data_IF_053665709263
#
_entry.id   IF_053665709263
#
_cell.length_a   1.000
_cell.length_b   1.000
_cell.length_c   1.000
_cell.angle_alpha   90.00
_cell.angle_beta   90.00
_cell.angle_gamma   90.00
#
_symmetry.space_group_name_H-M   'P 1'
#
loop_
_entity.id
_entity.type
_entity.pdbx_description
1 polymer ?
#
# COMPACT_ATOMS: atom_id res chain seq x y z
N UNK A 1 -9.49 -20.54 21.25
CA UNK A 1 -10.00 -19.59 20.62
C UNK A 1 -9.88 -19.29 19.12
N UNK A 2 -10.62 -19.55 18.58
CA UNK A 2 -10.44 -18.38 16.45
C UNK A 2 -10.61 -17.26 17.27
N UNK A 3 -9.77 -16.15 16.70
CA UNK A 3 -9.41 -15.18 16.84
C UNK A 3 -10.32 -14.26 15.76
N UNK A 4 -10.57 -14.22 14.66
CA UNK A 4 -11.51 -14.03 14.08
C UNK A 4 -13.02 -14.38 13.53
N UNK A 5 -14.20 -13.88 13.86
CA UNK A 5 -15.91 -14.59 13.32
C UNK A 5 -15.15 -15.36 11.89
N UNK A 6 -16.55 -15.75 11.59
CA UNK A 6 -16.19 -16.67 10.53
C UNK A 6 -16.19 -15.64 9.11
N UNK A 7 -17.18 -14.33 9.63
CA UNK A 7 -17.30 -13.11 8.12
C UNK A 7 -16.00 -12.36 8.45
N UNK A 8 -15.07 -12.16 9.70
CA UNK A 8 -13.82 -11.89 8.81
C UNK A 8 -12.81 -12.36 8.58
N UNK A 9 -12.63 -14.27 8.86
CA UNK A 9 -12.02 -14.78 7.73
C UNK A 9 -12.41 -14.80 6.65
N UNK A 10 -14.33 -14.70 5.83
CA UNK A 10 -13.87 -14.43 4.72
C UNK A 10 -13.58 -13.32 3.99
N UNK A 11 -13.81 -12.32 4.83
CA UNK A 11 -12.82 -10.81 4.46
C UNK A 11 -11.32 -11.02 4.31
N UNK A 12 -10.93 -11.25 5.44
CA UNK A 12 -9.66 -11.54 4.95
C UNK A 12 -9.03 -12.07 4.39
N UNK A 13 -9.86 -13.74 3.99
CA UNK A 13 -9.31 -14.45 2.82
C UNK A 13 -9.80 -13.90 1.24
N UNK A 14 -10.85 -12.61 1.50
CA UNK A 14 -11.23 -12.42 0.05
C UNK A 14 -9.85 -11.08 -0.30
N UNK A 15 -9.45 -10.18 0.78
CA UNK A 15 -8.14 -9.46 0.58
C UNK A 15 -6.61 -10.42 -0.07
N UNK A 16 -6.42 -11.79 0.93
CA UNK A 16 -5.55 -12.29 0.32
C UNK A 16 -5.46 -12.70 -1.12
N UNK A 17 -6.43 -13.05 -1.53
CA UNK A 17 -6.93 -13.42 -2.90
C UNK A 17 -6.11 -12.32 -3.54
N UNK A 18 -6.72 -11.60 -3.46
CA UNK A 18 -5.99 -10.24 -4.52
C UNK A 18 -4.77 -10.02 -4.62
N UNK A 19 -4.00 -10.22 -3.85
CA UNK A 19 -2.50 -10.24 -4.00
C UNK A 19 -1.68 -11.45 -4.02
N UNK A 20 -2.72 -12.64 -5.06
CA UNK A 20 -2.95 -14.00 -5.24
C UNK A 20 -2.07 -14.81 -4.00
N UNK A 21 -1.90 -14.64 -2.82
CA UNK A 21 -2.24 -15.07 -1.34
C UNK A 21 -3.12 -16.23 -0.87
N UNK A 22 -3.21 -17.64 -0.35
CA UNK A 22 -4.18 -18.28 0.30
C UNK A 22 -4.95 -17.63 1.94
N UNK A 23 -5.71 -18.30 1.67
CA UNK A 23 -7.48 -17.90 2.07
C UNK A 23 -6.99 -17.28 3.98
N UNK A 24 -5.97 -18.06 4.39
CA UNK A 24 -5.72 -17.88 6.19
C UNK A 24 -3.87 -18.06 5.40
N UNK A 25 -3.06 -17.58 3.97
CA UNK A 25 -1.50 -17.55 4.21
C UNK A 25 -1.13 -15.69 4.92
N UNK A 26 -0.01 -16.38 5.42
CA UNK A 26 0.71 -15.05 6.18
C UNK A 26 1.70 -15.07 5.70
N UNK A 27 2.56 -13.64 4.83
CA UNK A 27 3.61 -13.46 4.59
C UNK A 27 4.68 -13.47 6.21
N UNK A 28 3.94 -13.26 7.14
CA UNK A 28 4.79 -13.35 8.51
C UNK A 28 3.77 -13.60 9.62
N UNK A 29 4.86 -14.28 10.21
CA UNK A 29 4.25 -15.29 11.26
C UNK A 29 4.65 -14.48 12.45
N UNK A 30 3.79 -14.11 13.65
CA UNK A 30 3.45 -13.28 14.55
C UNK A 30 5.07 -13.03 15.48
N UNK A 31 6.15 -12.58 14.65
CA UNK A 31 7.62 -12.61 14.94
C UNK A 31 7.72 -12.09 16.29
N UNK A 32 7.05 -11.02 17.02
CA UNK A 32 7.43 -10.39 18.42
C UNK A 32 6.43 -10.93 19.16
N UNK A 33 4.95 -11.28 19.20
CA UNK A 33 4.59 -11.86 19.75
C UNK A 33 4.87 -12.73 21.06
N UNK A 34 5.82 -13.54 20.73
CA UNK A 34 6.14 -14.51 21.48
C UNK A 34 7.82 -14.43 21.86
N UNK A 35 8.31 -13.54 21.57
CA UNK A 35 9.39 -12.92 21.92
C UNK A 35 9.90 -12.17 23.35
N UNK A 36 11.10 -12.12 23.96
CA UNK A 36 10.85 -11.25 25.34
C UNK A 36 11.23 -9.73 25.31
N UNK A 37 10.27 -8.71 25.67
CA UNK A 37 10.61 -7.48 25.47
C UNK A 37 11.98 -6.93 25.44
N UNK A 38 12.65 -7.38 25.83
CA UNK A 38 13.91 -7.41 26.24
C UNK A 38 15.31 -7.72 24.46
N UNK A 39 14.17 -8.09 23.65
CA UNK A 39 14.37 -8.86 22.22
C UNK A 39 13.70 -7.83 21.08
N UNK A 40 12.68 -7.55 21.97
CA UNK A 40 11.71 -6.96 20.66
C UNK A 40 12.53 -5.23 19.97
N UNK A 41 13.21 -5.39 19.29
CA UNK A 41 13.44 -3.63 18.52
C UNK A 41 12.96 -2.87 19.05
N UNK A 42 13.99 -1.49 19.72
CA UNK A 42 13.08 -0.67 19.92
C UNK A 42 12.53 0.21 18.65
N UNK A 43 12.79 -0.11 17.73
CA UNK A 43 12.11 0.20 16.21
C UNK A 43 12.11 -0.93 15.33
N UNK A 44 11.10 -1.18 15.04
CA UNK A 44 9.94 -2.03 13.53
C UNK A 44 9.84 -1.28 12.35
N UNK A 45 9.74 -2.04 11.50
CA UNK A 45 10.04 -1.41 10.03
C UNK A 45 9.40 -2.44 9.04
N UNK A 46 8.31 -2.09 9.14
CA UNK A 46 7.75 -2.35 7.47
C UNK A 46 8.60 -1.45 5.96
N UNK A 47 8.61 -2.53 5.25
CA UNK A 47 9.45 -1.34 4.32
C UNK A 47 8.92 -1.68 3.14
N UNK A 48 9.01 -1.16 2.06
CA UNK A 48 8.85 -1.47 0.33
C UNK A 48 9.94 -1.81 -0.67
N UNK A 49 11.03 -0.59 0.45
CA UNK A 49 12.50 -0.63 -0.30
C UNK A 49 13.19 -1.14 0.98
N UNK A 50 14.45 -1.92 0.72
CA UNK A 50 15.96 -1.63 1.68
C UNK A 50 15.08 -2.90 2.72
N UNK A 51 15.79 -2.36 3.85
CA UNK A 51 15.31 -3.80 5.18
C UNK A 51 14.27 -3.51 5.38
N UNK A 52 13.58 -4.67 5.85
CA UNK A 52 12.33 -5.01 6.70
C UNK A 52 12.00 -6.31 7.42
N UNK A 53 11.84 -5.67 8.75
CA UNK A 53 12.04 -6.63 10.12
C UNK A 53 10.71 -7.93 9.78
N UNK A 54 10.09 -7.70 9.20
CA UNK A 54 8.53 -8.58 8.40
C UNK A 54 9.04 -9.09 7.01
N UNK A 55 9.04 -10.23 6.47
CA UNK A 55 8.67 -10.94 5.19
C UNK A 55 7.33 -10.12 4.22
N UNK A 56 8.58 -9.27 3.44
CA UNK A 56 7.39 -9.15 2.45
C UNK A 56 6.48 -9.96 1.46
N UNK A 57 5.51 -9.43 0.95
CA UNK A 57 4.97 -10.90 -0.24
C UNK A 57 5.24 -9.22 -1.10
N UNK A 58 6.32 -9.61 -2.19
CA UNK A 58 6.31 -8.94 -3.67
C UNK A 58 5.46 -9.38 -4.84
N UNK A 59 4.78 -8.50 -5.49
CA UNK A 59 3.97 -9.02 -6.58
C UNK A 59 4.07 -7.93 -7.70
N UNK A 60 4.24 -8.42 -8.68
CA UNK A 60 4.13 -7.70 -10.48
C UNK A 60 2.69 -7.20 -10.58
N UNK A 61 2.71 -5.86 -10.84
CA UNK A 61 1.22 -5.58 -11.14
C UNK A 61 1.19 -4.73 -12.67
N UNK A 62 0.55 -5.09 -13.23
CA UNK A 62 0.49 -4.94 -14.94
C UNK A 62 0.14 -3.42 -15.23
N UNK A 63 -0.67 -2.84 -14.40
CA UNK A 63 -1.12 -2.01 -14.96
C UNK A 63 -1.94 -1.04 -13.42
N UNK A 64 -1.75 0.49 -13.73
CA UNK A 64 -2.56 1.06 -12.45
C UNK A 64 -4.28 0.58 -12.40
N UNK A 65 -4.52 0.23 -13.29
CA UNK A 65 -5.91 -0.36 -13.21
C UNK A 65 -6.68 -1.41 -11.91
N UNK A 66 -5.14 -2.66 -12.58
CA UNK A 66 -5.04 -3.78 -11.65
C UNK A 66 -4.80 -3.23 -9.74
N UNK A 67 -3.49 -2.10 -10.35
CA UNK A 67 -3.48 -1.52 -8.65
C UNK A 67 -4.58 -1.08 -7.89
N UNK A 68 -5.16 -0.39 -8.50
CA UNK A 68 -6.87 0.05 -7.88
C UNK A 68 -7.80 -1.25 -7.40
N UNK A 69 -7.75 -2.46 -8.11
CA UNK A 69 -8.62 -3.18 -7.70
C UNK A 69 -8.11 -4.27 -6.56
N UNK A 70 -6.87 -4.03 -6.55
CA UNK A 70 -6.30 -4.65 -5.35
C UNK A 70 -6.39 -3.67 -3.85
N UNK A 71 -6.09 -2.18 -4.17
CA UNK A 71 -6.38 -1.39 -3.26
C UNK A 71 -7.82 -0.75 -2.73
N UNK A 72 -8.69 -0.50 -3.97
CA UNK A 72 -10.24 -0.08 -3.46
C UNK A 72 -11.02 -1.45 -2.80
N UNK A 73 -11.26 -1.23 -1.50
CA UNK A 73 -11.98 -2.39 -1.09
C UNK A 73 -13.56 -1.46 -1.99
N UNK A 74 -14.49 -2.55 -1.70
CA UNK A 74 -16.32 -1.90 -2.28
C UNK A 74 -16.72 -1.76 -0.66
N UNK A 75 -16.17 -2.14 -0.30
CA UNK A 75 -16.93 -1.58 1.41
C UNK A 75 -16.31 -0.87 2.38
N UNK A 76 -15.27 0.01 2.16
CA UNK A 76 -14.48 0.58 3.33
C UNK A 76 -15.64 2.08 2.67
N UNK A 77 -16.50 2.27 3.74
CA UNK A 77 -17.09 3.94 3.69
C UNK A 77 -15.54 4.68 3.97
N UNK A 78 -15.52 5.21 2.83
CA UNK A 78 -14.48 6.75 3.26
C UNK A 78 -14.18 7.08 4.69
N UNK A 79 -12.85 6.72 5.15
CA UNK A 79 -12.71 7.40 6.29
C UNK A 79 -12.32 8.59 5.82
N UNK A 80 -12.93 9.60 5.92
CA UNK A 80 -12.62 11.13 4.98
C UNK A 80 -12.44 11.86 7.07
N UNK A 81 -10.57 11.87 7.45
CA UNK A 81 -10.54 12.70 8.00
C UNK A 81 -8.96 12.99 7.93
N UNK A 82 -8.70 12.21 6.15
CA UNK A 82 -7.03 13.22 5.54
C UNK A 82 -7.70 13.64 4.58
N UNK A 83 -7.46 14.78 4.20
CA UNK A 83 -7.39 15.59 2.57
C UNK A 83 -7.45 14.28 1.52
N UNK A 84 -7.69 14.74 1.25
CA UNK A 84 -8.20 13.73 -0.11
C UNK A 84 -6.65 13.97 -1.44
N UNK A 85 -5.84 13.14 -1.71
CA UNK A 85 -4.83 13.55 -2.52
C UNK A 85 -5.17 14.39 -3.43
N UNK A 86 -4.57 15.26 -3.77
CA UNK A 86 -4.96 16.45 -4.97
C UNK A 86 -4.57 15.83 -6.00
N UNK A 87 -5.96 15.01 -7.19
CA UNK A 87 -5.63 15.64 -8.64
C UNK A 87 -5.06 16.17 -9.44
N UNK A 88 -3.69 15.93 -9.90
CA UNK A 88 -2.94 17.27 -10.82
C UNK A 88 -3.56 17.54 -11.46
N UNK A 89 -3.29 18.69 -12.22
CA UNK A 89 -4.16 18.92 -13.26
C UNK A 89 -3.40 17.97 -14.56
N UNK A 90 -4.71 18.04 -15.68
CA UNK A 90 -4.41 17.36 -16.90
C UNK A 90 -2.96 17.86 -17.44
N UNK A 91 -2.60 16.95 -18.01
CA UNK A 91 -1.06 17.44 -18.78
C UNK A 91 -1.58 17.86 -19.96
N UNK A 92 -0.86 18.84 -20.76
CA UNK A 92 -0.96 19.35 -21.74
C UNK A 92 -0.46 18.72 -23.26
N UNK A 93 -1.39 18.61 -23.65
CA UNK A 93 -1.37 17.44 -25.23
C UNK A 93 -0.37 17.58 -25.57
N UNK A 94 0.85 17.76 -26.23
CA UNK A 94 1.95 18.77 -26.79
C UNK A 94 3.06 17.56 -26.01
N UNK A 95 3.24 17.44 -24.17
CA UNK A 95 3.79 16.83 -23.25
C UNK A 95 3.33 15.23 -23.31
N UNK A 96 2.07 14.97 -23.37
CA UNK A 96 1.86 13.53 -23.85
C UNK A 96 1.92 12.69 -24.82
N UNK A 97 1.94 13.73 -26.36
CA UNK A 97 2.82 12.93 -27.12
C UNK A 97 4.32 12.75 -27.15
N UNK A 98 4.57 13.91 -26.70
CA UNK A 98 6.36 13.42 -26.90
C UNK A 98 6.55 12.38 -25.65
N UNK A 99 5.78 12.19 -24.20
CA UNK A 99 6.21 11.07 -23.39
C UNK A 99 5.55 9.53 -24.36
N UNK A 100 4.39 9.72 -24.98
CA UNK A 100 4.17 8.41 -25.79
C UNK A 100 4.90 8.54 -26.94
N UNK A 101 5.56 8.80 -27.74
CA UNK A 101 6.35 8.47 -29.07
C UNK A 101 7.42 8.02 -28.35
N UNK A 102 7.79 7.80 -27.22
CA UNK A 102 9.22 7.41 -27.11
C UNK A 102 9.35 6.19 -26.00
N UNK A 103 10.67 5.79 -26.59
CA UNK A 103 10.94 4.21 -26.13
C UNK A 103 11.28 4.11 -24.57
N UNK A 104 9.75 3.85 -23.95
CA UNK A 104 9.69 3.78 -22.46
C UNK A 104 11.35 3.33 -21.43
N UNK A 105 12.43 2.43 -22.17
CA UNK A 105 13.70 2.54 -21.67
C UNK A 105 14.29 3.02 -22.06
N UNK A 106 13.57 4.16 -22.69
CA UNK A 106 15.22 5.64 -23.01
C UNK A 106 15.17 6.83 -21.52
N UNK A 107 13.45 6.25 -21.63
CA UNK A 107 13.24 8.12 -20.98
C UNK A 107 12.85 8.31 -19.66
N UNK A 108 13.24 6.81 -18.43
CA UNK A 108 13.25 7.43 -17.11
C UNK A 108 14.07 8.26 -16.57
N UNK A 109 15.26 8.68 -17.45
CA UNK A 109 16.16 9.46 -16.81
C UNK A 109 15.91 10.88 -17.81
N UNK A 110 14.83 11.17 -18.33
CA UNK A 110 14.94 12.61 -18.99
C UNK A 110 13.37 13.08 -18.90
N UNK A 111 12.49 12.61 -17.97
CA UNK A 111 11.14 13.01 -17.43
C UNK A 111 11.34 13.89 -16.52
N UNK A 112 11.09 15.29 -16.55
CA UNK A 112 10.65 16.08 -15.53
C UNK A 112 10.34 16.13 -13.84
N UNK A 113 11.41 16.29 -13.16
CA UNK A 113 11.07 16.14 -11.67
C UNK A 113 9.57 16.23 -10.99
N UNK A 114 9.12 17.56 -11.69
CA UNK A 114 7.77 18.03 -11.32
C UNK A 114 7.11 17.18 -11.61
N UNK A 115 7.18 16.91 -13.05
CA UNK A 115 6.21 15.97 -13.86
C UNK A 115 6.01 14.40 -13.28
N UNK A 116 7.48 13.71 -12.89
CA UNK A 116 7.43 12.42 -11.86
C UNK A 116 6.81 12.52 -11.26
N UNK A 117 6.68 14.12 -9.98
CA UNK A 117 5.62 13.88 -8.74
C UNK A 117 4.49 14.10 -9.48
N UNK A 118 3.87 14.72 -10.48
CA UNK A 118 2.47 14.76 -10.46
C UNK A 118 1.92 13.31 -11.55
N UNK A 119 2.78 12.79 -11.69
CA UNK A 119 2.48 11.23 -12.15
C UNK A 119 2.60 9.94 -11.13
N UNK A 120 3.07 10.09 -10.31
CA UNK A 120 3.28 9.89 -8.67
C UNK A 120 1.59 10.33 -8.01
N UNK A 121 1.08 11.65 -8.41
CA UNK A 121 0.19 11.75 -7.60
C UNK A 121 -1.17 11.38 -8.09
N UNK A 122 -1.39 11.97 -9.28
CA UNK A 122 -2.39 11.00 -10.19
C UNK A 122 -2.15 9.59 -10.28
N UNK A 123 -1.00 8.71 -9.83
CA UNK A 123 -1.14 7.23 -9.74
C UNK A 123 -2.02 7.17 -8.69
N UNK A 124 -1.45 7.71 -7.37
CA UNK A 124 -2.10 7.33 -6.30
C UNK A 124 -3.68 7.64 -6.29
N UNK A 125 -3.92 9.23 -6.42
CA UNK A 125 -5.23 8.86 -6.52
C UNK A 125 -6.32 8.85 -7.53
N UNK A 126 -5.89 7.98 -8.59
CA UNK A 126 -6.45 7.11 -9.35
C UNK A 126 -6.50 5.46 -8.37
N UNK A 127 -5.46 5.05 -8.25
CA UNK A 127 -5.40 3.79 -7.10
C UNK A 127 -6.37 3.72 -6.40
N UNK A 128 -6.24 4.85 -5.32
CA UNK A 128 -7.13 5.31 -4.24
C UNK A 128 -8.60 5.15 -4.55
N UNK A 129 -8.96 5.56 -5.62
CA UNK A 129 -10.44 5.34 -5.99
C UNK A 129 -10.74 7.52 -5.78
N UNK A 130 -9.56 8.05 -5.44
CA UNK A 130 -10.25 9.68 -5.07
C UNK A 130 -10.56 10.45 -6.30
N UNK A 131 -10.37 9.92 -7.74
CA UNK A 131 -11.09 10.56 -8.84
C UNK A 131 -12.11 10.24 -9.05
N UNK A 132 -12.75 11.57 -8.65
CA UNK A 132 -14.37 11.85 -8.35
C UNK A 132 -14.68 11.47 -10.03
N UNK A 133 -14.21 11.33 -10.81
CA UNK A 133 -14.30 12.15 -12.15
C UNK A 133 -13.22 11.65 -13.02
N UNK A 134 -13.35 9.94 -14.26
CA UNK A 134 -12.79 9.43 -14.75
C UNK A 134 -12.28 10.26 -15.25
N UNK A 135 -12.78 11.31 -16.35
CA UNK A 135 -12.28 12.07 -17.53
C UNK A 135 -10.69 13.09 -16.86
N UNK A 136 -11.03 13.19 -15.94
CA UNK A 136 -9.35 14.05 -15.68
C UNK A 136 -8.48 13.37 -14.82
N UNK A 137 -8.38 11.95 -15.04
CA UNK A 137 -6.87 11.35 -14.81
C UNK A 137 -7.12 10.01 -15.83
N UNK A 138 -8.10 9.64 -17.03
CA UNK A 138 -7.73 8.86 -18.11
C UNK A 138 -6.83 9.76 -18.92
N UNK A 139 -6.23 10.92 -18.99
CA UNK A 139 -5.40 11.40 -19.78
C UNK A 139 -4.02 10.83 -19.09
N UNK A 140 -3.81 10.67 -17.60
CA UNK A 140 -2.41 10.01 -16.66
C UNK A 140 -2.60 8.44 -16.79
N UNK A 141 -3.71 8.41 -17.32
CA UNK A 141 -3.75 6.72 -17.17
C UNK A 141 -2.49 5.90 -18.12
N UNK A 142 -3.05 6.47 -19.38
CA UNK A 142 -1.80 6.08 -20.71
C UNK A 142 -0.30 6.26 -20.02
N UNK A 143 -0.21 7.37 -19.67
CA UNK A 143 1.26 7.69 -19.37
C UNK A 143 2.09 6.75 -18.13
N UNK A 144 0.87 6.90 -16.94
CA UNK A 144 1.57 6.21 -15.64
C UNK A 144 1.48 4.91 -16.69
N UNK A 145 0.88 3.97 -17.24
CA UNK A 145 0.73 2.45 -17.62
C UNK A 145 2.03 2.28 -18.01
N UNK A 146 2.46 3.64 -19.19
CA UNK A 146 3.66 3.45 -20.08
C UNK A 146 4.66 3.16 -19.25
N UNK A 147 4.81 3.94 -18.17
CA UNK A 147 6.36 4.73 -17.80
C UNK A 147 6.45 3.90 -16.64
N UNK A 148 5.21 3.69 -15.42
CA UNK A 148 5.07 3.31 -14.12
C UNK A 148 4.78 1.54 -13.89
N UNK A 149 4.50 1.23 -15.04
CA UNK A 149 4.08 -0.29 -15.55
C UNK A 149 4.64 -1.12 -16.23
N UNK A 150 5.30 -2.37 -16.18
CA UNK A 150 4.55 -3.26 -14.68
C UNK A 150 5.42 -2.49 -13.25
N UNK A 151 4.31 -2.54 -12.24
CA UNK A 151 4.96 -1.73 -10.74
C UNK A 151 4.90 -3.30 -10.21
N UNK A 152 5.96 -3.24 -8.83
CA UNK A 152 5.84 -3.74 -7.94
C UNK A 152 4.72 -3.28 -6.86
N UNK A 153 4.13 -4.40 -6.45
CA UNK A 153 3.42 -4.06 -5.00
C UNK A 153 4.17 -5.15 -3.64
N UNK A 154 4.32 -4.12 -2.79
CA UNK A 154 4.77 -4.99 -1.56
C UNK A 154 3.85 -4.78 -0.14
N UNK A 155 2.91 -5.96 -0.70
CA UNK A 155 2.17 -6.74 0.30
C UNK A 155 2.84 -7.41 1.78
N UNK A 156 2.17 -7.18 2.83
CA UNK A 156 2.44 -7.94 4.24
C UNK A 156 1.09 -8.57 4.73
N UNK A 157 0.84 -9.75 4.81
CA UNK A 157 -0.17 -10.36 5.20
C UNK A 157 -0.24 -11.13 6.62
N UNK A 158 -0.92 -10.91 7.24
CA UNK A 158 -0.46 -11.11 9.00
C UNK A 158 -1.80 -11.56 10.32
N UNK A 159 -1.48 -12.29 10.85
CA UNK A 159 -2.67 -13.11 11.71
C UNK A 159 -2.88 -12.14 12.94
N UNK A 160 -1.59 -11.56 13.04
CA UNK A 160 -1.69 -10.72 14.15
C UNK A 160 -0.89 -9.92 14.45
N UNK A 161 -0.39 -8.69 14.07
CA UNK A 161 0.30 -7.53 13.93
C UNK A 161 0.47 -6.49 15.72
N UNK A 162 1.92 -7.43 16.04
CA UNK A 162 2.01 -6.95 17.82
C UNK A 162 2.72 -5.57 17.71
N UNK A 163 2.83 -4.75 18.34
CA UNK A 163 3.64 -3.39 18.79
C UNK A 163 3.84 -3.25 20.44
N UNK A 164 4.91 -3.91 20.89
CA UNK A 164 5.26 -3.77 22.09
C UNK A 164 4.99 -2.59 22.84
N UNK A 165 4.81 -2.21 24.48
CA UNK A 165 4.69 -0.67 25.09
C UNK A 165 6.03 -0.37 24.73
N UNK A 166 5.93 1.09 24.63
CA UNK A 166 7.28 1.83 24.32
C UNK A 166 7.95 2.06 23.23
N UNK A 167 7.48 0.83 22.18
CA UNK A 167 8.16 0.23 20.66
C UNK A 167 7.50 0.83 19.99
N UNK A 168 8.17 0.85 18.46
CA UNK A 168 7.82 2.04 17.62
C UNK A 168 7.21 1.13 16.37
N UNK A 169 7.06 0.72 15.72
CA UNK A 169 6.49 0.47 14.02
C UNK A 169 6.71 1.55 13.14
N UNK A 170 7.10 1.26 12.59
CA UNK A 170 7.76 2.51 11.25
C UNK A 170 7.39 1.85 9.62
N UNK A 171 5.90 2.29 8.98
CA UNK A 171 5.84 2.26 8.08
C UNK A 171 6.28 3.56 6.52
N UNK A 172 7.86 2.40 5.79
CA UNK A 172 8.62 3.54 5.12
C UNK A 172 8.38 2.37 3.74
N UNK A 173 9.12 3.53 2.70
CA UNK A 173 9.47 3.41 1.25
C UNK A 173 8.69 4.22 0.54
N UNK A 174 9.43 3.87 -0.65
CA UNK A 174 9.35 4.40 -2.19
C UNK A 174 7.67 4.51 -2.91
N UNK A 175 7.52 3.22 -2.52
CA UNK A 175 6.48 2.51 -3.22
C UNK A 175 4.94 2.10 -1.62
N UNK A 176 3.71 2.46 -2.23
CA UNK A 176 2.99 2.06 -1.65
C UNK A 176 2.62 0.60 -0.74
N UNK A 177 2.84 0.64 0.79
CA UNK A 177 2.24 -0.72 1.54
C UNK A 177 1.20 -1.41 1.09
N UNK A 178 0.55 -2.37 1.02
CA UNK A 178 -0.10 -3.18 1.61
C UNK A 178 -0.10 -4.01 2.06
N UNK A 179 -1.50 -3.43 2.86
CA UNK A 179 -1.09 -4.43 4.80
C UNK A 179 -2.49 -5.11 5.03
N UNK A 180 -2.45 -6.38 5.03
CA UNK A 180 -4.26 -7.21 5.47
C UNK A 180 -3.34 -8.18 6.71
N UNK A 181 -4.08 -7.59 8.16
CA UNK A 181 -3.89 -8.06 9.19
C UNK A 181 -5.24 -8.53 9.94
N UNK A 182 -4.90 -9.66 10.88
CA UNK A 182 -6.14 -10.34 11.01
C UNK A 182 -6.84 -9.47 12.08
N UNK A 183 -5.68 -9.25 13.04
CA UNK A 183 -5.71 -8.61 14.55
C UNK A 183 -4.44 -7.41 14.84
N UNK A 184 -4.91 -5.93 15.24
CA UNK A 184 -3.50 -5.35 15.50
C UNK A 184 -4.05 -5.52 17.25
N UNK A 185 -2.26 -5.41 17.87
CA UNK A 185 -2.38 -5.29 19.09
C UNK A 185 -1.48 -4.00 19.31
N UNK A 186 -1.87 -3.21 20.32
CA UNK A 186 -1.30 -2.10 20.26
C UNK A 186 -0.55 -1.51 21.97
N UNK A 187 1.00 -1.68 22.35
CA UNK A 187 1.12 -1.72 23.70
C UNK A 187 0.89 -0.33 24.45
N UNK A 188 1.03 0.08 25.73
CA UNK A 188 1.00 1.57 26.52
C UNK A 188 2.22 2.12 25.58
N UNK A 189 1.36 3.03 25.19
CA UNK A 189 2.99 4.07 24.50
C UNK A 189 3.59 3.87 23.65
N UNK A 190 3.17 2.69 22.66
CA UNK A 190 3.52 2.50 21.26
C UNK A 190 3.45 3.59 20.31
N UNK A 191 4.10 3.28 19.32
CA UNK A 191 3.26 4.45 18.58
C UNK A 191 3.35 3.58 17.24
N UNK A 192 3.21 4.10 15.77
CA UNK A 192 2.55 3.86 14.62
C UNK A 192 3.11 4.60 14.21
N UNK A 193 4.14 5.28 13.21
CA UNK A 193 5.20 6.06 12.51
C UNK A 193 4.60 6.04 10.73
N UNK A 194 4.06 6.46 10.26
CA UNK A 194 3.78 6.41 8.89
C UNK A 194 4.30 7.77 7.99
N UNK A 195 5.44 6.83 7.30
CA UNK A 195 6.35 8.09 6.36
C UNK A 195 6.06 7.31 5.01
N UNK A 196 4.89 6.89 4.75
CA UNK A 196 4.61 6.10 3.19
C UNK A 196 3.22 5.94 2.92
N UNK A 197 2.78 6.24 1.99
CA UNK A 197 1.40 5.73 1.31
C UNK A 197 1.31 3.98 1.87
N UNK A 198 0.12 3.74 2.22
CA UNK A 198 -0.47 2.80 2.87
C UNK A 198 -1.69 2.27 2.44
N UNK A 199 -2.40 1.21 2.43
CA UNK A 199 -3.64 0.38 2.73
C UNK A 199 -3.40 -0.40 3.78
N UNK A 200 -4.32 -0.15 4.81
CA UNK A 200 -4.22 -1.24 6.28
C UNK A 200 -5.43 -1.75 6.45
N UNK A 201 -5.81 -3.09 5.71
CA UNK A 201 -7.29 -3.55 6.25
C UNK A 201 -6.87 -4.29 7.48
N UNK A 202 -7.58 -4.28 8.96
CA UNK A 202 -7.67 -5.11 10.06
C UNK A 202 -9.34 -5.30 9.96
N UNK A 203 -9.29 -6.41 10.57
CA UNK A 203 -10.51 -7.38 10.88
C UNK A 203 -10.39 -6.92 12.32
N UNK A 204 -9.71 -6.71 13.40
CA UNK A 204 -10.12 -6.35 14.56
C UNK A 204 -8.82 -5.58 15.04
N UNK A 205 -8.98 -4.20 16.02
CA UNK A 205 -7.96 -3.33 16.79
C UNK A 205 -8.10 -3.09 17.61
N UNK A 206 -7.57 -3.56 18.68
CA UNK A 206 -7.06 -3.48 20.21
C UNK A 206 -6.34 -2.74 20.80
N UNK A 207 -6.41 -1.61 21.40
CA UNK A 207 -5.68 -0.85 22.33
C UNK A 207 -5.53 -1.07 23.79
N UNK A 208 -4.69 -1.50 24.10
CA UNK A 208 -4.28 -2.19 25.88
C UNK A 208 -4.10 -1.20 27.18
#
# INVERSE_FOLDING_TARGET
MDFLTEEQRARFAEINARIGLGPMEFTTVDTFAKMDHSQVPDLMKMSSTGESHFTPHKMSVASIEDMRKILVTPNIQNPSQGEEPPVPPAPEPSVINKLMSVDPSVLKAQIPSDMKKDMSEAAIAYALGNATDEQDVQDWVSIINQHMYPGTLTAYSMETLTVPPGKKLVLSGDEPLFINIGKIVLGAGSELIINTQFSVNSQQCQSA
#
